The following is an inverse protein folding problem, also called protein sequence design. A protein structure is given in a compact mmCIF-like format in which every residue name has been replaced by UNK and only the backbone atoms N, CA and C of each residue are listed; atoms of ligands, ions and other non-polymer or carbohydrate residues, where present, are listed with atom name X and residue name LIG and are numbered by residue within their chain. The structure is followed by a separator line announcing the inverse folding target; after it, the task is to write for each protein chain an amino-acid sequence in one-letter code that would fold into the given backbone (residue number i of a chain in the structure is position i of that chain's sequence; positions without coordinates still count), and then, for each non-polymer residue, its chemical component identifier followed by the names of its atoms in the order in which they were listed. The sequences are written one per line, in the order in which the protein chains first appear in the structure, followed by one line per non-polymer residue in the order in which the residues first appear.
data_IF_565856329735
#
_entry.id   IF_565856329735
#
_cell.length_a   1.000
_cell.length_b   1.000
_cell.length_c   1.000
_cell.angle_alpha   90.00
_cell.angle_beta   90.00
_cell.angle_gamma   90.00
#
_symmetry.space_group_name_H-M   'P 1'
#
loop_
_entity.id
_entity.type
_entity.pdbx_description
1 polymer ?
#
# COMPACT_ATOMS: atom_id res chain seq x y z
N UNK A 1 -1.31 -30.13 18.39
CA UNK A 1 -0.14 -29.15 19.16
C UNK A 1 1.55 -28.76 19.04
N UNK A 2 1.65 -30.67 18.45
CA UNK A 2 2.96 -30.79 17.95
C UNK A 2 3.18 -30.50 16.44
N UNK A 3 2.38 -30.04 15.83
CA UNK A 3 2.55 -29.69 14.44
C UNK A 3 4.19 -29.07 13.91
N UNK A 4 4.89 -28.15 14.76
CA UNK A 4 6.16 -27.81 14.49
C UNK A 4 7.32 -28.83 15.08
N UNK A 5 7.08 -30.14 15.53
CA UNK A 5 8.42 -30.56 15.79
C UNK A 5 8.25 -31.88 14.18
N UNK A 6 7.11 -31.47 13.50
CA UNK A 6 7.29 -32.11 12.20
C UNK A 6 7.63 -31.45 10.79
N UNK A 7 8.68 -32.02 9.78
CA UNK A 7 8.48 -31.31 8.49
C UNK A 7 8.16 -31.70 7.89
N UNK A 8 8.11 -33.19 7.91
CA UNK A 8 7.16 -34.53 6.69
C UNK A 8 6.20 -35.29 7.38
N UNK A 9 5.52 -34.92 6.07
CA UNK A 9 3.85 -35.57 6.56
C UNK A 9 3.84 -36.28 5.37
N UNK A 10 4.17 -38.09 5.19
CA UNK A 10 4.49 -38.81 4.23
C UNK A 10 2.81 -39.15 4.15
N UNK A 11 2.26 -39.71 2.82
CA UNK A 11 1.19 -41.26 3.15
C UNK A 11 -0.10 -40.52 3.62
N UNK A 12 -0.57 -39.13 3.52
CA UNK A 12 -1.43 -38.39 4.55
C UNK A 12 -2.80 -38.32 3.18
N UNK A 13 -3.58 -39.16 4.03
CA UNK A 13 -5.14 -38.89 3.26
C UNK A 13 -5.56 -37.48 3.02
N UNK A 14 -6.43 -37.00 1.80
CA UNK A 14 -6.72 -36.31 2.13
C UNK A 14 -7.16 -34.92 2.91
N UNK A 15 -8.52 -35.57 4.13
CA UNK A 15 -8.65 -35.41 5.07
C UNK A 15 -7.59 -34.64 5.98
N UNK A 16 -6.39 -35.33 6.09
CA UNK A 16 -5.64 -34.97 6.79
C UNK A 16 -4.76 -33.80 6.45
N UNK A 17 -4.41 -33.63 4.92
CA UNK A 17 -4.07 -32.86 4.53
C UNK A 17 -4.48 -31.27 5.06
N UNK A 18 -6.06 -31.59 4.90
CA UNK A 18 -6.76 -30.36 5.33
C UNK A 18 -6.53 -30.05 6.86
N UNK A 19 -6.34 -30.96 7.81
CA UNK A 19 -5.95 -30.88 9.23
C UNK A 19 -4.48 -30.80 9.59
N UNK A 20 -3.77 -30.98 8.44
CA UNK A 20 -2.20 -30.15 8.64
C UNK A 20 -2.05 -28.77 8.55
N UNK A 21 -3.09 -28.20 7.29
CA UNK A 21 -3.37 -26.59 7.09
C UNK A 21 -3.44 -26.02 8.43
N UNK A 22 -5.23 -26.76 8.53
CA UNK A 22 -5.84 -25.87 9.76
C UNK A 22 -4.75 -25.68 11.26
N UNK A 23 -3.78 -27.45 11.41
CA UNK A 23 -3.00 -27.06 12.28
C UNK A 23 -1.74 -25.40 12.56
N UNK A 24 -1.44 -25.60 11.16
CA UNK A 24 -0.43 -24.58 11.13
C UNK A 24 -1.44 -23.10 10.83
N UNK A 25 -2.63 -23.13 11.16
CA UNK A 25 -3.12 -21.63 10.83
C UNK A 25 -3.48 -21.65 12.11
N UNK A 26 -3.76 -22.60 12.93
CA UNK A 26 -4.14 -22.66 14.57
C UNK A 26 -2.70 -21.84 15.30
N UNK A 27 -1.78 -21.69 14.80
CA UNK A 27 -0.37 -21.19 14.96
C UNK A 27 -0.42 -19.77 14.71
N UNK A 28 -1.47 -19.31 14.05
CA UNK A 28 -1.13 -18.04 13.12
C UNK A 28 -0.42 -17.75 12.12
N UNK A 29 0.17 -18.93 11.66
CA UNK A 29 0.49 -19.05 10.09
C UNK A 29 0.12 -19.16 9.52
N UNK A 30 0.43 -18.20 8.17
CA UNK A 30 -0.19 -18.12 6.68
C UNK A 30 0.32 -19.47 5.43
N UNK A 31 -0.34 -19.98 5.65
CA UNK A 31 -0.51 -21.28 4.45
C UNK A 31 -0.75 -21.19 3.16
N UNK A 32 0.65 -21.57 2.27
CA UNK A 32 0.35 -21.69 0.79
C UNK A 32 0.45 -23.35 0.83
N UNK A 33 -0.49 -23.92 0.00
CA UNK A 33 -0.69 -25.34 -0.29
C UNK A 33 -0.98 -25.41 -1.76
N UNK A 34 -0.20 -26.56 -2.07
CA UNK A 34 0.40 -26.81 -3.21
C UNK A 34 -0.32 -28.10 -3.24
N UNK A 35 -1.26 -27.97 -4.74
CA UNK A 35 -1.65 -29.42 -5.16
C UNK A 35 -1.98 -29.66 -7.17
N UNK A 36 -2.12 -30.56 -7.35
CA UNK A 36 -2.02 -31.28 -8.55
C UNK A 36 -3.49 -32.16 -8.64
N UNK A 37 -3.68 -32.83 -7.75
CA UNK A 37 -4.78 -33.70 -8.14
C UNK A 37 -6.38 -33.02 -7.33
N UNK A 38 -7.51 -34.02 -7.55
CA UNK A 38 -8.88 -33.99 -7.02
C UNK A 38 -8.80 -33.98 -5.65
N UNK A 39 -7.93 -34.65 -5.01
CA UNK A 39 -7.70 -35.21 -3.56
C UNK A 39 -7.17 -33.76 -2.59
N UNK A 40 -6.72 -32.51 -3.70
CA UNK A 40 -5.72 -31.92 -3.22
C UNK A 40 -7.14 -30.68 -2.57
N UNK A 41 -7.95 -30.46 -3.76
CA UNK A 41 -8.91 -29.46 -4.11
C UNK A 41 -9.33 -29.04 -2.50
N UNK A 42 -9.73 -29.79 -1.70
CA UNK A 42 -10.25 -29.37 -0.64
C UNK A 42 -9.56 -28.35 0.71
N UNK A 43 -8.04 -28.87 0.63
CA UNK A 43 -6.46 -28.69 1.09
C UNK A 43 -6.57 -27.10 0.55
N UNK A 44 -6.51 -26.84 -0.61
CA UNK A 44 -5.74 -25.76 -1.69
C UNK A 44 -7.25 -25.16 -1.23
N UNK A 45 -7.85 -24.97 -1.16
CA UNK A 45 -9.80 -24.08 -0.60
C UNK A 45 -9.51 -23.50 0.88
N UNK A 46 -8.68 -24.67 1.86
CA UNK A 46 -8.64 -24.12 3.07
C UNK A 46 -7.37 -23.81 3.55
N UNK A 47 -6.49 -23.43 2.57
CA UNK A 47 -4.62 -22.56 2.71
C UNK A 47 -5.42 -21.05 2.67
N UNK A 48 -4.76 -20.02 2.83
CA UNK A 48 -4.86 -18.49 3.10
C UNK A 48 -4.35 -18.58 0.90
N UNK A 49 -3.36 -19.57 0.75
CA UNK A 49 -3.07 -19.23 -0.86
C UNK A 49 -3.34 -20.47 -0.74
N UNK A 50 -4.20 -21.03 -1.93
CA UNK A 50 -4.29 -22.26 -2.79
C UNK A 50 -3.22 -22.47 -4.17
N UNK A 51 -2.22 -23.53 -4.46
CA UNK A 51 -1.42 -23.27 -6.10
C UNK A 51 -1.35 -24.20 -6.27
N UNK A 52 -2.04 -24.31 -7.66
CA UNK A 52 -2.48 -25.58 -8.37
C UNK A 52 -1.35 -25.29 -9.79
N UNK A 53 -1.09 -26.68 -10.01
CA UNK A 53 -0.09 -27.31 -11.08
C UNK A 53 -0.96 -27.03 -12.34
N UNK A 54 -0.15 -26.26 -13.15
CA UNK A 54 -1.08 -25.64 -14.41
C UNK A 54 -0.52 -26.33 -15.66
N UNK A 55 -0.22 -27.43 -15.97
CA UNK A 55 0.90 -28.65 -16.43
C UNK A 55 -0.35 -29.85 -16.09
N UNK A 56 -0.05 -30.39 -14.80
CA UNK A 56 -0.08 -31.56 -14.61
C UNK A 56 -1.25 -31.49 -13.38
N UNK A 57 -1.75 -30.28 -13.39
CA UNK A 57 -2.86 -30.21 -12.54
C UNK A 57 -4.06 -30.54 -13.22
N UNK A 58 -5.24 -31.02 -12.04
CA UNK A 58 -6.52 -31.15 -13.00
C UNK A 58 -7.55 -29.77 -12.79
N UNK A 59 -8.30 -30.03 -13.86
CA UNK A 59 -9.09 -28.51 -13.65
C UNK A 59 -10.06 -28.77 -12.41
N UNK A 60 -10.17 -29.96 -11.45
CA UNK A 60 -10.58 -29.20 -9.97
C UNK A 60 -9.58 -29.14 -8.92
N UNK A 61 -8.47 -28.97 -9.60
CA UNK A 61 -7.50 -28.34 -8.35
C UNK A 61 -6.83 -27.14 -8.96
N UNK A 62 -7.47 -26.74 -10.18
CA UNK A 62 -6.72 -25.36 -11.16
C UNK A 62 -8.59 -24.20 -10.50
N UNK A 63 -9.86 -24.87 -10.46
CA UNK A 63 -10.50 -24.69 -9.73
C UNK A 63 -10.89 -24.03 -8.00
N UNK A 64 -10.16 -25.26 -7.95
CA UNK A 64 -9.74 -24.67 -5.86
C UNK A 64 -8.86 -23.91 -5.52
N UNK A 65 -7.58 -23.29 -6.45
CA UNK A 65 -6.68 -22.62 -6.57
C UNK A 65 -6.84 -21.27 -6.48
N UNK A 66 -6.38 -20.41 -5.33
CA UNK A 66 -6.32 -18.86 -5.84
C UNK A 66 -5.08 -18.75 -7.01
N UNK A 67 -4.03 -19.42 -7.19
CA UNK A 67 -2.88 -19.24 -7.83
C UNK A 67 -2.61 -20.48 -9.15
N UNK A 68 -2.58 -20.32 -10.17
CA UNK A 68 -2.20 -21.50 -11.34
C UNK A 68 -0.30 -21.21 -11.53
N UNK A 69 0.39 -22.30 -11.58
CA UNK A 69 1.76 -22.10 -11.55
C UNK A 69 1.75 -22.59 -13.16
N UNK A 70 2.13 -21.47 -13.68
CA UNK A 70 1.92 -22.28 -15.05
C UNK A 70 3.40 -23.16 -16.09
N UNK A 71 4.21 -22.64 -15.14
CA UNK A 71 5.41 -24.05 -15.31
C UNK A 71 5.73 -25.24 -14.55
N UNK A 72 4.82 -25.31 -13.37
CA UNK A 72 4.63 -26.68 -12.61
C UNK A 72 6.08 -26.46 -11.41
N UNK A 73 6.63 -25.20 -11.61
CA UNK A 73 7.90 -25.22 -11.00
C UNK A 73 8.02 -24.77 -9.80
N UNK A 74 7.77 -24.86 -8.37
CA UNK A 74 7.63 -24.86 -7.33
C UNK A 74 8.40 -23.04 -6.98
N UNK A 75 9.89 -22.92 -7.53
CA UNK A 75 10.86 -21.87 -7.75
C UNK A 75 9.75 -20.48 -7.61
N UNK A 76 8.91 -20.83 -8.55
CA UNK A 76 8.54 -19.75 -9.54
C UNK A 76 7.07 -19.59 -7.91
N UNK A 77 6.85 -19.96 -6.95
CA UNK A 77 5.80 -19.68 -5.87
C UNK A 77 6.84 -18.64 -4.71
N UNK A 78 8.31 -18.34 -4.73
CA UNK A 78 9.21 -18.09 -3.94
C UNK A 78 9.57 -16.74 -4.72
N UNK A 79 9.10 -16.40 -6.30
CA UNK A 79 9.26 -15.32 -7.36
C UNK A 79 8.06 -14.42 -6.85
N UNK A 80 6.89 -15.28 -6.72
CA UNK A 80 5.54 -14.62 -6.52
C UNK A 80 5.15 -14.05 -4.81
N UNK A 81 5.88 -14.45 -4.30
CA UNK A 81 6.23 -14.17 -2.85
C UNK A 81 6.86 -12.68 -2.70
N UNK A 82 8.23 -12.97 -3.58
CA UNK A 82 9.50 -11.27 -3.71
C UNK A 82 7.86 -10.40 -4.16
N UNK A 83 7.75 -10.47 -5.52
CA UNK A 83 6.27 -9.79 -6.12
C UNK A 83 5.66 -9.25 -4.99
N UNK A 84 4.59 -10.26 -4.91
CA UNK A 84 3.51 -9.86 -3.86
C UNK A 84 3.77 -9.00 -2.27
N UNK A 85 5.14 -9.23 -2.02
CA UNK A 85 6.10 -8.52 -0.82
C UNK A 85 6.15 -6.96 -1.92
N UNK A 86 7.01 -6.65 -2.93
CA UNK A 86 7.12 -5.54 -3.62
C UNK A 86 5.84 -4.94 -3.87
N UNK A 87 4.99 -5.40 -4.54
CA UNK A 87 3.27 -4.83 -4.48
C UNK A 87 2.98 -4.17 -3.49
N UNK A 88 2.75 -4.90 -2.08
CA UNK A 88 2.04 -4.73 -1.00
C UNK A 88 3.19 -3.19 -0.39
N UNK A 89 4.69 -3.29 -0.34
CA UNK A 89 5.35 -2.33 0.05
C UNK A 89 4.92 -0.77 -1.00
N UNK A 90 4.88 -0.57 -2.36
CA UNK A 90 4.84 -0.24 -3.03
C UNK A 90 3.31 0.21 -2.89
N UNK A 91 2.49 -0.04 -2.91
CA UNK A 91 0.87 0.19 -2.42
C UNK A 91 0.55 1.35 -0.86
N UNK A 92 1.52 0.41 0.15
CA UNK A 92 1.87 0.96 0.80
C UNK A 92 2.74 2.88 1.24
N UNK A 93 3.51 2.87 0.41
CA UNK A 93 4.71 3.90 -0.36
C UNK A 93 3.55 4.81 -0.75
N UNK A 94 2.63 4.56 -1.75
CA UNK A 94 1.28 5.30 -2.53
C UNK A 94 0.32 6.17 -1.88
N UNK A 95 -0.11 4.71 -1.41
CA UNK A 95 -0.96 5.89 0.04
C UNK A 95 -0.72 6.46 1.05
N UNK A 96 0.80 6.07 1.35
CA UNK A 96 1.34 7.61 2.64
C UNK A 96 1.54 8.98 1.37
N UNK A 97 1.98 9.11 0.34
CA UNK A 97 2.68 9.58 -0.35
C UNK A 97 1.33 10.46 -0.66
N UNK A 98 0.57 9.84 -1.07
CA UNK A 98 -1.59 10.61 -1.51
C UNK A 98 -2.10 11.29 -0.37
N UNK A 99 -1.98 10.33 1.08
CA UNK A 99 -2.46 10.99 2.51
C UNK A 99 -1.69 11.84 2.57
N UNK A 100 -0.10 12.08 2.88
CA UNK A 100 0.53 13.26 3.01
C UNK A 100 0.00 14.37 2.00
N UNK A 101 -0.14 14.24 0.89
CA UNK A 101 -0.02 15.22 -0.09
C UNK A 101 -1.88 16.32 0.14
N UNK A 102 -2.63 15.35 0.78
CA UNK A 102 -3.82 15.89 0.80
C UNK A 102 -4.06 16.50 2.40
N UNK A 103 -3.02 15.66 3.37
CA UNK A 103 -3.62 16.41 5.12
C UNK A 103 -2.55 17.11 4.46
N UNK A 104 -1.54 17.57 3.60
CA UNK A 104 -0.92 18.97 3.64
C UNK A 104 -2.02 20.24 2.40
N UNK A 105 -2.14 19.80 1.83
CA UNK A 105 -3.50 20.42 1.18
C UNK A 105 -4.26 20.67 2.14
N UNK A 106 -5.27 20.18 3.18
CA UNK A 106 -5.99 20.76 4.12
C UNK A 106 -5.83 21.78 4.72
N UNK A 107 -4.45 21.22 5.47
CA UNK A 107 -3.74 22.32 6.44
C UNK A 107 -3.40 23.23 6.36
N UNK A 108 -2.92 23.69 4.71
CA UNK A 108 -2.38 24.95 4.10
C UNK A 108 -4.16 25.69 3.85
N UNK A 109 -5.06 25.16 3.23
CA UNK A 109 -6.12 26.04 2.96
C UNK A 109 -6.76 26.18 4.43
N UNK A 110 -7.01 25.25 5.99
CA UNK A 110 -6.82 25.98 6.70
C UNK A 110 -6.53 27.21 7.35
N UNK A 111 -4.76 26.59 7.38
CA UNK A 111 -4.33 27.75 7.55
C UNK A 111 -4.13 29.03 7.54
N UNK A 112 -4.32 28.88 6.14
CA UNK A 112 -3.90 30.64 5.55
C UNK A 112 -5.59 31.08 5.59
N UNK A 113 -6.72 30.32 5.21
CA UNK A 113 -8.46 31.04 5.91
C UNK A 113 -8.09 31.33 7.34
N UNK A 114 -7.67 30.61 8.50
CA UNK A 114 -7.62 31.16 9.53
C UNK A 114 -6.83 32.82 9.45
N UNK A 115 -5.71 32.80 9.24
CA UNK A 115 -4.72 33.56 9.18
C UNK A 115 -5.00 35.18 8.68
N UNK A 116 -6.26 34.66 7.56
CA UNK A 116 -7.29 35.91 6.81
C UNK A 116 -8.27 36.31 7.64
N UNK A 117 -8.88 35.36 8.45
CA UNK A 117 -9.76 35.90 9.11
C UNK A 117 -9.21 36.72 10.60
N UNK A 118 -8.36 36.80 11.25
CA UNK A 118 -7.36 37.30 12.07
C UNK A 118 -6.45 38.26 11.43
N UNK A 119 -6.73 38.62 10.13
CA UNK A 119 -6.22 39.92 9.57
C UNK A 119 -5.21 40.19 9.52
N UNK A 120 -4.49 38.99 9.36
CA UNK A 120 -2.41 38.79 9.16
C UNK A 120 -2.62 38.34 8.02
N UNK A 121 -3.29 38.25 6.41
CA UNK A 121 -3.52 38.28 5.16
C UNK A 121 -4.48 39.19 4.90
N UNK A 122 -3.69 40.74 4.22
CA UNK A 122 -4.49 41.43 4.04
C UNK A 122 -5.01 40.74 1.88
N UNK A 123 -5.88 40.96 1.57
CA UNK A 123 -6.27 41.05 0.64
C UNK A 123 -7.88 40.23 0.56
N UNK A 124 -8.79 40.54 -0.35
CA UNK A 124 -10.35 40.02 -0.77
C UNK A 124 -9.86 38.20 -0.61
N UNK A 125 -9.33 38.04 -1.31
CA UNK A 125 -9.07 36.43 -1.67
C UNK A 125 -8.11 35.67 -0.60
N UNK A 126 -8.23 35.40 0.08
CA UNK A 126 -7.53 34.71 1.61
C UNK A 126 -7.29 33.31 1.27
N UNK A 127 -7.61 32.68 0.13
CA UNK A 127 -7.53 31.01 -0.21
C UNK A 127 -6.56 30.69 -0.91
N UNK A 128 -5.65 30.45 -0.52
CA UNK A 128 -4.13 29.80 -1.47
C UNK A 128 -4.16 29.03 -2.54
N UNK A 129 -5.28 28.37 -2.37
CA UNK A 129 -5.86 27.30 -3.18
C UNK A 129 -7.17 27.50 -3.98
N UNK A 130 -7.47 27.52 -4.89
CA UNK A 130 -9.18 27.70 -5.24
C UNK A 130 -9.42 26.34 -5.64
N UNK A 131 -10.73 25.88 -5.22
CA UNK A 131 -10.98 24.26 -5.84
C UNK A 131 -10.37 23.89 -7.13
N UNK A 132 -10.51 24.47 -8.18
CA UNK A 132 -9.97 24.37 -9.92
C UNK A 132 -8.44 23.39 -9.44
N UNK A 133 -7.45 24.35 -8.65
CA UNK A 133 -6.16 23.98 -7.93
C UNK A 133 -6.17 22.70 -7.44
N UNK A 134 -7.06 22.60 -6.21
CA UNK A 134 -7.09 21.44 -6.20
C UNK A 134 -7.15 20.17 -6.56
N UNK A 135 -8.94 20.09 -7.50
CA UNK A 135 -9.11 19.24 -8.46
C UNK A 135 -7.59 18.80 -9.44
N UNK A 136 -6.90 19.52 -10.16
CA UNK A 136 -5.78 19.96 -10.88
C UNK A 136 -4.78 19.23 -10.31
N UNK A 137 -4.32 19.41 -8.57
CA UNK A 137 -3.10 18.55 -7.92
C UNK A 137 -3.61 17.35 -7.99
N UNK A 138 -4.53 16.43 -7.28
CA UNK A 138 -5.22 15.45 -6.99
C UNK A 138 -5.90 14.71 -8.16
N UNK A 139 -5.64 15.37 -9.27
CA UNK A 139 -5.99 14.23 -10.38
C UNK A 139 -4.58 14.09 -11.19
N UNK A 140 -3.38 15.61 -11.46
CA UNK A 140 -2.55 15.06 -12.64
C UNK A 140 -1.15 15.13 -11.59
N UNK A 141 -1.07 15.94 -10.69
CA UNK A 141 0.02 16.51 -10.16
C UNK A 141 0.42 14.55 -9.06
N UNK A 142 -0.55 14.75 -8.23
CA UNK A 142 -0.59 13.53 -7.35
C UNK A 142 -0.79 12.80 -8.22
N UNK A 143 -1.30 12.09 -9.23
CA UNK A 143 -1.46 10.25 -10.07
C UNK A 143 -0.16 10.36 -10.48
N UNK A 144 0.50 10.98 -11.07
CA UNK A 144 1.74 10.23 -11.62
C UNK A 144 2.84 10.38 -11.35
N UNK A 145 3.00 10.83 -9.72
CA UNK A 145 3.78 10.43 -8.62
C UNK A 145 3.86 8.97 -8.24
N UNK A 146 2.26 8.73 -8.16
CA UNK A 146 1.67 7.43 -7.52
C UNK A 146 1.87 6.57 -8.39
N UNK A 147 1.35 6.93 -9.34
CA UNK A 147 1.64 5.89 -10.64
C UNK A 147 3.15 5.37 -10.69
N UNK A 148 4.38 6.35 -10.79
CA UNK A 148 5.54 5.69 -11.02
C UNK A 148 6.24 5.07 -9.59
N UNK A 149 5.62 5.14 -8.37
CA UNK A 149 5.63 4.97 -7.41
C UNK A 149 5.11 3.53 -6.90
N UNK A 150 4.11 3.12 -7.79
CA UNK A 150 3.12 1.89 -8.04
C UNK A 150 3.94 0.73 -9.02
N UNK A 151 5.02 1.29 -9.76
CA UNK A 151 5.47 0.50 -10.62
C UNK A 151 6.99 0.11 -10.11
N UNK A 152 7.49 0.80 -9.56
CA UNK A 152 8.65 0.61 -8.89
C UNK A 152 9.17 -0.97 -8.50
N UNK A 153 10.69 -1.40 -8.60
CA UNK A 153 10.83 -2.98 -8.88
C UNK A 153 10.86 -3.02 -7.40
N UNK A 154 10.60 -4.00 -7.21
CA UNK A 154 11.10 -4.71 -5.34
C UNK A 154 11.98 -4.92 -4.93
N UNK A 155 12.72 -4.01 -4.22
CA UNK A 155 13.60 -4.55 -3.35
C UNK A 155 14.35 -5.98 -2.97
N UNK A 156 15.69 -6.08 -3.42
CA UNK A 156 16.52 -7.19 -3.41
C UNK A 156 16.29 -7.94 -2.21
N UNK A 157 16.38 -6.88 -1.46
CA UNK A 157 16.37 -7.13 0.56
C UNK A 157 14.99 -7.98 1.32
N UNK A 158 14.02 -7.30 -0.10
CA UNK A 158 12.87 -7.49 0.76
C UNK A 158 12.15 -9.57 1.24
N UNK A 159 13.01 -10.06 0.51
CA UNK A 159 12.84 -11.70 1.19
C UNK A 159 13.79 -12.07 2.40
N UNK A 160 14.53 -11.01 2.77
CA UNK A 160 14.96 -11.27 4.41
C UNK A 160 14.56 -10.21 5.63
N UNK A 161 13.32 -9.46 5.35
CA UNK A 161 12.53 -9.39 6.06
C UNK A 161 11.44 -10.31 6.42
N UNK A 162 10.94 -10.39 7.87
CA UNK A 162 10.41 -10.91 8.54
C UNK A 162 8.61 -11.22 8.13
N UNK A 163 8.02 -12.16 7.56
CA UNK A 163 6.69 -12.08 7.81
C UNK A 163 5.66 -11.11 8.53
N UNK A 164 5.24 -10.73 7.69
CA UNK A 164 4.28 -9.71 8.42
C UNK A 164 3.45 -10.59 9.10
N UNK A 165 2.98 -9.92 10.29
CA UNK A 165 1.67 -10.57 11.42
C UNK A 165 0.22 -10.24 10.74
N UNK A 166 -0.72 -11.46 10.77
CA UNK A 166 -1.97 -11.10 10.28
C UNK A 166 -2.67 -10.34 10.58
N UNK A 167 -2.31 -9.69 12.49
CA UNK A 167 -2.87 -9.14 12.91
C UNK A 167 -2.51 -7.53 12.81
N UNK A 168 -1.37 -7.23 12.17
CA UNK A 168 -0.76 -5.82 11.52
C UNK A 168 -1.41 -5.10 10.59
N UNK A 169 -2.05 -3.98 11.17
CA UNK A 169 -3.15 -3.00 10.58
C UNK A 169 -1.86 -2.42 9.60
N UNK A 170 -2.63 -2.18 8.86
CA UNK A 170 -2.04 -0.94 7.66
C UNK A 170 -1.23 0.04 7.97
N UNK A 171 -1.35 0.75 9.05
CA UNK A 171 -1.15 1.68 9.65
C UNK A 171 -0.42 1.74 10.90
N UNK A 172 -0.31 0.88 10.87
CA UNK A 172 0.37 -0.02 12.19
C UNK A 172 2.23 0.15 12.17
N UNK A 173 3.25 0.10 13.73
CA UNK A 173 4.48 0.85 13.67
C UNK A 173 4.81 2.32 13.71
N UNK A 174 3.59 3.12 13.97
CA UNK A 174 3.85 4.51 13.18
C UNK A 174 4.20 5.16 12.23
N UNK A 175 2.93 4.22 11.44
CA UNK A 175 2.94 4.73 9.62
C UNK A 175 1.88 6.01 10.06
N UNK A 176 0.74 6.06 10.10
CA UNK A 176 -0.04 7.04 10.53
C UNK A 176 0.94 8.13 10.94
N UNK A 177 1.65 8.08 11.75
CA UNK A 177 2.19 9.11 12.44
C UNK A 177 3.52 9.96 11.43
N UNK A 178 4.13 9.20 10.90
CA UNK A 178 4.67 9.64 10.01
C UNK A 178 4.17 10.29 8.34
N UNK A 179 3.00 10.02 8.44
CA UNK A 179 2.00 10.35 7.26
C UNK A 179 1.32 11.98 7.72
N UNK A 180 1.01 11.72 8.76
CA UNK A 180 0.49 13.44 9.77
C UNK A 180 1.77 14.12 9.49
N UNK A 181 3.23 13.78 9.60
CA UNK A 181 4.28 14.31 9.81
C UNK A 181 5.02 15.12 8.72
N UNK A 182 5.14 13.88 7.75
CA UNK A 182 4.99 14.54 6.37
C UNK A 182 4.28 15.65 5.88
N UNK A 183 2.63 15.11 5.81
CA UNK A 183 1.68 16.04 5.84
C UNK A 183 2.05 17.80 6.38
N UNK A 184 2.36 17.86 7.60
CA UNK A 184 2.38 19.37 8.12
C UNK A 184 3.32 19.62 7.50
N UNK A 185 4.93 18.54 6.82
CA UNK A 185 5.89 19.87 6.26
C UNK A 185 5.55 19.95 5.20
N UNK A 186 4.96 19.59 4.23
CA UNK A 186 3.89 19.26 2.90
C UNK A 186 3.37 20.95 3.33
N UNK A 187 2.43 21.01 3.90
CA UNK A 187 1.65 22.27 4.05
C UNK A 187 2.41 23.72 4.56
N UNK A 188 3.12 23.60 5.56
CA UNK A 188 4.14 24.28 5.77
C UNK A 188 4.98 25.20 4.99
N UNK A 189 5.55 23.95 3.66
CA UNK A 189 6.49 24.64 2.89
C UNK A 189 5.64 25.18 1.63
N UNK A 190 4.41 24.77 1.41
CA UNK A 190 3.49 25.27 0.96
C UNK A 190 2.72 26.49 1.20
N UNK A 191 2.59 26.69 2.31
CA UNK A 191 2.20 28.14 2.95
C UNK A 191 3.32 28.95 3.11
N UNK A 192 4.70 28.53 3.31
CA UNK A 192 6.11 29.50 3.02
C UNK A 192 5.73 29.73 1.81
N UNK A 193 5.75 29.19 1.37
CA UNK A 193 5.76 29.63 -0.55
C UNK A 193 5.00 30.59 -1.01
N UNK A 194 3.78 30.47 -0.60
CA UNK A 194 2.20 31.26 -0.30
C UNK A 194 3.12 32.57 -0.01
N UNK A 195 3.01 33.13 1.76
CA UNK A 195 3.25 34.18 1.85
C UNK A 195 4.41 35.13 1.14
N UNK A 196 5.48 34.06 0.72
CA UNK A 196 6.85 35.26 0.03
C UNK A 196 6.22 34.94 -0.85
N UNK A 197 5.21 34.03 -1.90
CA UNK A 197 4.97 35.02 -3.07
C UNK A 197 3.94 36.34 -3.02
N UNK A 198 3.15 36.39 -1.85
CA UNK A 198 2.34 37.89 -1.34
C UNK A 198 2.76 38.60 -0.94
N UNK A 199 4.34 38.51 -0.21
CA UNK A 199 5.42 39.56 -0.06
C UNK A 199 6.23 40.16 -1.04
N UNK A 200 5.96 39.87 -2.65
CA UNK A 200 6.97 40.10 -3.61
C UNK A 200 7.00 41.31 -3.73
N UNK A 201 8.49 41.83 -3.89
CA UNK A 201 8.21 43.16 -4.11
C UNK A 201 8.72 43.71 -5.42
N UNK A 202 7.58 45.00 -6.03
CA UNK A 202 7.40 45.38 -7.30
C UNK A 202 6.46 44.47 -8.24
N UNK A 203 5.52 44.01 -7.40
CA UNK A 203 4.01 43.60 -8.10
C UNK A 203 3.35 44.24 -7.33
N UNK A 204 1.85 44.11 -8.51
CA UNK A 204 1.05 45.01 -7.68
C UNK A 204 -0.04 43.36 -6.85
N UNK A 205 -0.79 43.74 -5.34
CA UNK A 205 -1.65 42.79 -5.00
C UNK A 205 -2.15 41.44 -5.75
N UNK A 206 -2.98 41.90 -7.31
CA UNK A 206 -3.53 41.12 -7.64
C UNK A 206 -2.38 39.78 -8.05
N UNK A 207 -1.25 40.57 -8.91
CA UNK A 207 -0.14 39.97 -9.14
C UNK A 207 1.01 38.90 -8.33
N UNK A 208 0.82 39.67 -6.82
CA UNK A 208 1.30 38.97 -5.88
C UNK A 208 0.79 37.98 -5.36
N UNK A 209 -0.31 37.83 -5.33
CA UNK A 209 -1.48 36.86 -5.00
C UNK A 209 -0.99 35.89 -6.08
N UNK A 210 -1.23 36.48 -7.43
CA UNK A 210 -1.22 35.12 -8.36
C UNK A 210 0.11 34.35 -8.37
N UNK A 211 1.26 35.12 -8.01
CA UNK A 211 2.56 34.73 -7.98
C UNK A 211 2.68 33.60 -6.64
N UNK A 212 2.13 33.27 -5.58
CA UNK A 212 1.74 33.14 -3.90
C UNK A 212 0.87 31.74 -4.40
N UNK A 213 0.38 31.49 -5.83
CA UNK A 213 -0.21 29.73 -5.89
C UNK A 213 0.02 29.23 -6.63
#
# INVERSE_FOLDING_TARGET
EHIHEFSVFARVAPKDKVRIVEAWQYHDAICAMTGDGVNDAPALKKAEIGCAMGITGTDVSKEAADMILTDDNFSTIVSAVKEGRGIYDNIRKCVKYLLSSNIGEVLTIFVASLLGVIGLLNGEDTTPLAAMHLLWINLITDSLPAFGIGMEEAEDEIMNEKPRSKKEGFFANGYAWKIVVEGIVIGGVTLAAYLIGQSAPGYDHATQHMIGQ
#
